data_IF_629160950266
#
_entry.id   IF_629160950266
#
_cell.length_a   1.000
_cell.length_b   1.000
_cell.length_c   1.000
_cell.angle_alpha   90.00
_cell.angle_beta   90.00
_cell.angle_gamma   90.00
#
_symmetry.space_group_name_H-M   'P 1'
#
loop_
_entity.id
_entity.type
_entity.pdbx_description
1 polymer ?
#
# COMPACT_ATOMS: atom_id res chain seq x y z
N UNK A 1 40.61 24.67 -16.11
CA UNK A 1 39.99 24.85 -14.87
C UNK A 1 38.71 25.45 -14.63
N UNK A 2 37.90 25.51 -14.45
CA UNK A 2 36.45 26.24 -15.02
C UNK A 2 36.34 27.39 -13.44
N UNK A 3 36.31 28.43 -13.77
CA UNK A 3 35.85 29.65 -12.70
C UNK A 3 34.28 30.01 -12.48
N UNK A 4 34.24 28.64 -11.24
CA UNK A 4 32.96 28.87 -10.67
C UNK A 4 32.39 30.24 -10.29
N UNK A 5 31.50 30.90 -10.86
CA UNK A 5 31.20 32.82 -10.28
C UNK A 5 30.27 32.79 -8.70
N UNK A 6 30.15 33.64 -8.04
CA UNK A 6 29.52 33.46 -7.15
C UNK A 6 27.86 33.03 -7.61
N UNK A 7 27.42 33.23 -8.40
CA UNK A 7 25.94 32.92 -9.05
C UNK A 7 25.41 31.52 -9.28
N UNK A 8 26.82 30.99 -9.75
CA UNK A 8 26.86 29.70 -10.22
C UNK A 8 27.02 28.67 -9.48
N UNK A 9 27.64 29.00 -8.34
CA UNK A 9 28.35 28.20 -6.59
C UNK A 9 27.17 28.26 -5.72
N UNK A 10 26.22 30.06 -6.06
CA UNK A 10 24.86 29.77 -5.28
C UNK A 10 23.45 29.23 -5.62
N UNK A 11 23.98 28.51 -7.01
CA UNK A 11 22.62 28.19 -8.06
C UNK A 11 22.85 26.62 -7.73
N UNK A 12 24.12 25.91 -7.65
CA UNK A 12 24.73 24.76 -7.25
C UNK A 12 24.46 24.59 -6.10
N UNK A 13 24.37 25.53 -4.71
CA UNK A 13 23.90 25.01 -3.37
C UNK A 13 23.15 25.41 -2.99
N UNK A 14 21.79 25.77 -3.70
CA UNK A 14 20.50 25.66 -3.70
C UNK A 14 19.82 24.31 -4.29
N UNK A 15 20.06 23.72 -5.55
CA UNK A 15 19.70 22.46 -6.00
C UNK A 15 19.75 21.35 -5.00
N UNK A 16 21.32 21.60 -4.49
CA UNK A 16 21.79 20.68 -3.39
C UNK A 16 20.68 20.42 -2.06
N UNK A 17 20.16 22.41 -1.73
CA UNK A 17 19.03 21.93 -0.66
C UNK A 17 18.10 21.58 -0.84
N UNK A 18 17.49 22.17 -2.28
CA UNK A 18 16.25 21.44 -3.18
C UNK A 18 16.01 20.02 -3.24
N UNK A 19 17.25 19.36 -3.33
CA UNK A 19 17.02 17.93 -3.22
C UNK A 19 16.64 17.62 -2.31
N UNK A 20 17.17 18.03 -1.12
CA UNK A 20 17.16 17.25 0.70
C UNK A 20 15.50 17.33 1.05
N UNK A 21 14.64 18.33 -0.03
CA UNK A 21 13.55 18.57 0.56
C UNK A 21 12.46 17.58 -0.02
N UNK A 22 13.07 17.04 -1.47
CA UNK A 22 12.19 15.92 -2.26
C UNK A 22 12.49 14.34 -1.89
N UNK A 23 13.18 14.11 -0.99
CA UNK A 23 13.67 13.16 -0.15
C UNK A 23 12.46 13.11 1.11
N UNK A 24 11.82 13.88 1.42
CA UNK A 24 10.74 14.24 2.45
C UNK A 24 9.51 14.82 2.26
N UNK A 25 9.38 14.44 1.02
CA UNK A 25 7.64 14.85 0.16
C UNK A 25 7.55 13.61 -0.30
N UNK A 26 7.86 12.15 0.79
CA UNK A 26 7.04 10.89 0.31
C UNK A 26 5.52 11.33 0.77
N UNK A 27 4.66 11.98 -0.07
CA UNK A 27 3.08 12.12 0.04
C UNK A 27 2.58 10.41 -0.11
N UNK A 28 2.10 10.17 1.28
CA UNK A 28 1.22 9.49 1.40
C UNK A 28 1.00 8.23 0.95
N UNK A 29 2.57 7.41 0.83
CA UNK A 29 1.72 5.62 0.85
C UNK A 29 0.97 5.57 1.96
N UNK A 30 -0.55 5.58 1.20
CA UNK A 30 -2.02 5.01 1.52
C UNK A 30 -1.77 3.88 0.86
N UNK A 31 -0.93 2.89 1.39
CA UNK A 31 -0.67 1.48 0.85
C UNK A 31 -1.77 1.30 2.04
N UNK A 32 -2.92 0.69 1.28
CA UNK A 32 -4.29 -0.16 2.10
C UNK A 32 -3.38 -1.09 2.88
N UNK A 33 -3.15 -0.97 4.10
CA UNK A 33 -2.70 -1.97 5.50
C UNK A 33 -3.51 -2.66 5.64
N UNK A 34 -3.85 -3.39 6.21
CA UNK A 34 -4.97 -5.00 6.43
C UNK A 34 -5.02 -4.23 7.84
N UNK A 35 -6.08 -3.83 8.53
CA UNK A 35 -6.60 -3.94 9.69
C UNK A 35 -6.72 -5.05 10.59
N UNK A 36 -7.61 -6.05 9.69
CA UNK A 36 -8.29 -7.37 10.33
C UNK A 36 -7.76 -8.03 9.43
N UNK A 37 -7.36 -8.97 9.59
CA UNK A 37 -7.35 -10.63 9.13
C UNK A 37 -8.05 -11.60 9.62
N UNK A 38 -8.83 -12.44 8.71
CA UNK A 38 -9.48 -13.83 8.81
C UNK A 38 -8.36 -15.08 8.43
N UNK A 39 -8.45 -15.73 9.15
CA UNK A 39 -7.26 -17.12 8.65
C UNK A 39 -8.29 -18.06 8.57
N UNK A 40 -8.47 -18.40 7.08
CA UNK A 40 -9.05 -19.97 6.67
C UNK A 40 -9.16 -21.12 7.38
N UNK A 41 -10.00 -21.80 7.02
CA UNK A 41 -10.62 -22.76 7.64
C UNK A 41 -11.24 -23.80 6.98
N UNK A 42 -11.06 -24.86 6.72
CA UNK A 42 -11.57 -26.16 6.07
C UNK A 42 -13.30 -25.76 5.88
N UNK A 43 -13.41 -25.62 4.66
CA UNK A 43 -14.49 -25.60 3.84
C UNK A 43 -15.26 -24.34 4.05
N UNK A 44 -14.27 -22.93 4.28
CA UNK A 44 -14.88 -21.79 4.11
C UNK A 44 -14.72 -21.31 2.29
N UNK A 45 -15.24 -20.45 1.96
CA UNK A 45 -15.59 -19.66 0.59
C UNK A 45 -15.22 -18.52 0.53
N UNK A 46 -14.96 -17.67 -0.41
CA UNK A 46 -15.30 -16.34 -0.57
C UNK A 46 -16.16 -15.65 -0.34
N UNK A 47 -17.49 -16.14 -0.93
CA UNK A 47 -18.84 -15.78 -0.18
C UNK A 47 -19.30 -15.74 0.96
N UNK A 48 -18.95 -16.94 1.42
CA UNK A 48 -19.26 -16.82 3.18
C UNK A 48 -18.52 -16.26 3.93
N UNK A 49 -17.23 -16.05 3.69
CA UNK A 49 -16.12 -14.75 4.50
C UNK A 49 -17.06 -13.77 3.94
N UNK A 50 -16.69 -13.25 2.42
CA UNK A 50 -17.65 -11.71 2.79
C UNK A 50 -18.92 -11.32 3.29
N UNK A 51 -19.77 -12.53 2.98
CA UNK A 51 -21.56 -12.60 3.71
C UNK A 51 -20.97 -12.03 5.35
N UNK A 52 -20.15 -13.01 6.08
CA UNK A 52 -19.94 -12.63 7.30
C UNK A 52 -18.99 -11.36 7.85
N UNK A 53 -18.22 -11.27 7.10
CA UNK A 53 -17.78 -9.73 7.01
C UNK A 53 -18.94 -8.37 6.77
N UNK A 54 -19.75 -8.67 6.13
CA UNK A 54 -20.71 -7.87 5.44
C UNK A 54 -19.69 -7.00 4.20
N UNK A 55 -18.91 -7.81 3.62
CA UNK A 55 -18.31 -6.94 2.39
C UNK A 55 -18.52 -7.06 0.78
N UNK A 56 -18.89 -6.37 0.56
CA UNK A 56 -19.14 -6.45 -1.33
C UNK A 56 -17.80 -7.49 -1.66
N UNK A 57 -18.38 -7.83 -3.25
CA UNK A 57 -17.27 -8.83 -3.57
C UNK A 57 -16.09 -7.62 -4.46
N UNK A 58 -16.55 -6.44 -4.48
CA UNK A 58 -15.14 -5.54 -5.13
C UNK A 58 -14.82 -5.50 -4.02
N UNK A 59 -15.15 -4.87 -3.34
CA UNK A 59 -14.29 -4.46 -2.58
C UNK A 59 -13.44 -5.19 -1.53
N UNK A 60 -13.66 -6.59 -1.55
CA UNK A 60 -13.24 -8.09 -0.91
C UNK A 60 -11.95 -8.15 -1.96
N UNK A 61 -12.31 -8.20 -3.49
CA UNK A 61 -11.10 -7.98 -4.18
C UNK A 61 -10.19 -6.51 -3.99
N UNK A 62 -10.50 -5.86 -4.10
CA UNK A 62 -9.69 -4.82 -4.08
C UNK A 62 -8.74 -4.56 -3.54
N UNK A 63 -9.19 -5.32 -1.89
CA UNK A 63 -8.13 -5.76 -0.82
C UNK A 63 -7.27 -7.20 -0.78
N UNK A 64 -7.36 -7.54 -1.59
CA UNK A 64 -6.88 -8.75 -1.87
C UNK A 64 -6.55 -9.12 -3.26
N UNK A 65 -5.75 -8.77 -3.45
CA UNK A 65 -5.58 -8.61 -5.17
C UNK A 65 -4.94 -10.07 -5.85
N UNK A 66 -4.50 -10.57 -4.78
CA UNK A 66 -3.94 -11.48 -5.37
C UNK A 66 -4.86 -13.12 -5.01
N UNK A 67 -6.04 -12.83 -4.58
CA UNK A 67 -6.98 -14.31 -3.34
C UNK A 67 -7.45 -14.66 -4.58
N UNK A 68 -6.78 -16.14 -4.89
CA UNK A 68 -7.95 -17.21 -5.87
C UNK A 68 -8.67 -17.79 -5.00
N UNK A 69 -10.02 -17.49 -5.37
CA UNK A 69 -11.73 -17.60 -4.81
C UNK A 69 -11.72 -19.45 -4.28
N UNK A 70 -11.01 -19.36 -6.16
CA UNK A 70 -11.47 -21.24 -6.50
C UNK A 70 -10.33 -22.42 -5.20
N UNK A 71 -9.61 -21.39 -5.00
CA UNK A 71 -8.11 -22.47 -4.15
C UNK A 71 -8.05 -22.11 -2.99
N UNK A 72 -8.65 -21.88 -2.15
CA UNK A 72 -8.48 -21.49 -0.89
C UNK A 72 -7.85 -22.63 0.50
N UNK A 73 -6.79 -22.26 0.86
CA UNK A 73 -5.66 -22.92 1.85
C UNK A 73 -6.14 -22.77 2.75
N UNK A 74 -6.22 -23.93 3.68
CA UNK A 74 -6.80 -23.54 5.49
C UNK A 74 -5.60 -22.84 5.91
N UNK A 75 -5.73 -22.35 6.83
CA UNK A 75 -4.13 -20.98 7.44
C UNK A 75 -4.42 -20.06 6.75
N UNK A 76 -4.17 -19.77 5.44
CA UNK A 76 -4.14 -18.64 4.65
C UNK A 76 -4.54 -17.72 5.08
N UNK A 77 -4.35 -16.45 5.12
CA UNK A 77 -4.40 -14.93 5.83
C UNK A 77 -5.39 -14.27 4.83
N UNK A 78 -6.61 -13.53 4.95
CA UNK A 78 -7.09 -12.70 4.15
C UNK A 78 -7.65 -11.60 4.65
N UNK A 79 -7.41 -10.72 3.74
CA UNK A 79 -7.85 -9.25 4.75
C UNK A 79 -9.28 -9.23 4.81
N UNK A 80 -10.02 -8.91 5.45
CA UNK A 80 -11.38 -8.46 6.16
C UNK A 80 -11.89 -6.93 6.36
N UNK A 81 -10.91 -5.78 6.56
CA UNK A 81 -10.71 -4.77 6.98
C UNK A 81 -9.68 -4.18 6.77
N UNK A 82 -9.66 -3.42 5.20
CA UNK A 82 -8.72 -2.66 5.09
C UNK A 82 -8.27 -0.77 5.83
N UNK A 83 -7.56 -0.96 6.58
CA UNK A 83 -6.90 0.69 6.92
C UNK A 83 -6.93 1.39 5.99
N UNK A 84 -8.37 2.39 5.75
CA UNK A 84 -8.09 3.59 5.19
C UNK A 84 -7.75 5.05 5.89
N UNK A 85 -6.22 5.94 5.17
CA UNK A 85 -6.15 6.63 5.61
C UNK A 85 -6.83 8.05 6.10
#
# INVERSE_FOLDING_TARGET
MAKYNKIQTLVLMIALLFSFNMANFGFLDGKASCEKVYVVRSGDTCTGITQMFKLSPVTFGSINPNLNCNALSPGQWICVSPHLP
#
